data_IF_787215931191
#
_entry.id   IF_787215931191
#
_cell.length_a   1.000
_cell.length_b   1.000
_cell.length_c   1.000
_cell.angle_alpha   90.00
_cell.angle_beta   90.00
_cell.angle_gamma   90.00
#
_symmetry.space_group_name_H-M   'P 1'
#
loop_
_entity.id
_entity.type
_entity.pdbx_description
1 polymer ?
#
# COMPACT_ATOMS: atom_id res chain seq x y z
N UNK A 1 -24.37 -4.49 5.30
CA UNK A 1 -23.34 -4.19 5.45
C UNK A 1 -22.71 -2.40 5.02
N UNK A 2 -23.46 -2.55 3.65
CA UNK A 2 -23.05 -1.41 2.55
C UNK A 2 -23.24 -0.23 2.65
N UNK A 3 -24.68 0.03 3.28
CA UNK A 3 -25.29 1.37 3.72
C UNK A 3 -24.34 1.61 4.94
N UNK A 4 -24.05 0.73 5.64
CA UNK A 4 -23.07 1.34 6.86
C UNK A 4 -22.30 2.10 6.67
N UNK A 5 -20.76 1.38 5.70
CA UNK A 5 -20.00 2.15 5.10
C UNK A 5 -20.44 3.31 4.23
N UNK A 6 -21.49 3.51 3.74
CA UNK A 6 -22.15 4.73 3.01
C UNK A 6 -22.34 5.99 4.05
N UNK A 7 -22.56 5.74 4.97
CA UNK A 7 -23.00 6.23 6.44
C UNK A 7 -21.20 6.99 6.92
N UNK A 8 -20.91 6.37 7.06
CA UNK A 8 -19.48 5.92 7.87
C UNK A 8 -18.48 7.49 6.49
N UNK A 9 -18.94 6.71 5.38
CA UNK A 9 -17.99 7.79 4.77
C UNK A 9 -18.10 9.11 4.46
N UNK A 10 -20.18 9.32 4.39
CA UNK A 10 -20.55 10.47 4.09
C UNK A 10 -19.93 11.45 5.70
N UNK A 11 -20.45 10.90 6.94
CA UNK A 11 -19.83 11.33 7.74
C UNK A 11 -18.07 11.93 7.86
N UNK A 12 -17.68 11.06 7.12
CA UNK A 12 -15.56 11.72 7.20
C UNK A 12 -15.79 12.88 6.09
N UNK A 13 -16.51 12.96 4.79
CA UNK A 13 -16.69 13.48 3.87
C UNK A 13 -17.32 15.10 4.25
N UNK A 14 -18.13 15.29 5.30
CA UNK A 14 -18.75 16.31 6.25
C UNK A 14 -17.63 16.66 7.24
N UNK A 15 -16.50 16.20 7.40
CA UNK A 15 -15.66 16.43 8.60
C UNK A 15 -14.07 17.08 7.24
N UNK A 16 -14.44 16.78 6.21
CA UNK A 16 -13.12 17.80 5.66
C UNK A 16 -12.70 16.58 5.05
N UNK A 17 -12.53 15.03 5.01
CA UNK A 17 -11.29 13.66 4.47
C UNK A 17 -11.98 14.16 3.19
N UNK A 18 -11.01 14.13 2.37
CA UNK A 18 -10.86 14.44 0.50
C UNK A 18 -10.61 12.70 0.17
N UNK A 19 -9.38 12.14 1.36
CA UNK A 19 -8.61 10.75 0.58
C UNK A 19 -9.25 9.66 1.94
N UNK A 20 -10.03 8.27 1.49
CA UNK A 20 -9.80 7.22 2.42
C UNK A 20 -9.62 6.16 2.07
N UNK A 21 -8.61 5.23 2.65
CA UNK A 21 -8.02 4.22 2.35
C UNK A 21 -9.02 2.87 2.78
N UNK A 22 -9.66 1.93 1.62
CA UNK A 22 -10.19 0.55 2.20
C UNK A 22 -9.52 -0.28 1.58
N UNK A 23 -8.77 -1.56 3.14
CA UNK A 23 -8.11 -2.14 3.10
C UNK A 23 -8.77 -3.07 2.88
N UNK A 24 -8.23 -3.91 1.81
CA UNK A 24 -8.63 -5.47 0.75
C UNK A 24 -7.79 -6.21 0.83
N UNK A 25 -7.16 -7.07 1.79
CA UNK A 25 -6.58 -7.91 1.63
C UNK A 25 -6.79 -9.38 0.61
N UNK A 26 -8.17 -9.57 0.42
CA UNK A 26 -9.39 -10.49 -0.33
C UNK A 26 -8.33 -10.83 -1.49
N UNK A 27 -8.55 -9.55 -2.09
CA UNK A 27 -7.81 -9.61 -3.58
C UNK A 27 -6.64 -10.30 -3.46
N UNK A 28 -5.56 -10.24 -2.90
CA UNK A 28 -4.70 -11.19 -2.87
C UNK A 28 -4.84 -13.01 -2.58
N UNK A 29 -5.87 -13.23 -2.43
CA UNK A 29 -6.73 -14.67 -2.17
C UNK A 29 -7.39 -15.46 -3.74
N UNK A 30 -7.20 -16.39 -3.80
CA UNK A 30 -7.70 -17.02 -5.10
C UNK A 30 -9.35 -16.96 -5.02
N UNK A 31 -9.83 -16.24 -5.94
CA UNK A 31 -11.44 -15.78 -5.78
C UNK A 31 -11.95 -16.77 -6.95
N UNK A 32 -13.14 -17.13 -6.44
CA UNK A 32 -14.10 -17.58 -7.56
C UNK A 32 -14.69 -16.72 -8.40
N UNK A 33 -15.94 -16.74 -9.03
CA UNK A 33 -16.53 -15.50 -9.87
C UNK A 33 -17.44 -15.29 -9.08
N UNK A 34 -18.20 -15.42 -7.92
CA UNK A 34 -19.59 -15.33 -7.50
C UNK A 34 -19.02 -14.05 -6.36
N UNK A 35 -17.09 -14.12 -5.60
CA UNK A 35 -16.33 -13.33 -4.96
C UNK A 35 -16.14 -12.10 -5.55
N UNK A 36 -15.45 -12.37 -6.69
CA UNK A 36 -15.10 -11.18 -7.73
C UNK A 36 -16.05 -10.77 -8.16
N UNK A 37 -17.51 -10.90 -8.25
CA UNK A 37 -18.24 -9.82 -8.62
C UNK A 37 -19.39 -9.08 -7.87
N UNK A 38 -18.95 -10.03 -6.23
CA UNK A 38 -18.95 -9.29 -5.24
C UNK A 38 -18.82 -8.14 -4.77
N UNK A 39 -17.34 -8.23 -5.07
CA UNK A 39 -16.17 -7.25 -4.66
C UNK A 39 -16.76 -5.82 -5.72
N UNK A 40 -16.95 -6.38 -7.02
CA UNK A 40 -17.04 -5.13 -8.07
C UNK A 40 -18.51 -4.31 -7.71
N UNK A 41 -19.54 -4.62 -7.28
CA UNK A 41 -20.70 -4.40 -7.19
C UNK A 41 -20.37 -3.87 -6.08
N UNK A 42 -19.76 -4.44 -4.75
CA UNK A 42 -19.21 -3.56 -3.69
C UNK A 42 -18.62 -2.04 -3.39
N UNK A 43 -17.60 -2.29 -4.69
CA UNK A 43 -16.95 -0.84 -4.92
C UNK A 43 -17.63 -0.28 -5.67
N UNK A 44 -18.41 -0.64 -6.55
CA UNK A 44 -19.33 -0.03 -7.32
C UNK A 44 -20.55 1.08 -6.44
N UNK A 45 -21.03 0.26 -5.72
CA UNK A 45 -22.05 0.76 -4.62
C UNK A 45 -21.70 2.05 -4.22
N UNK A 46 -20.37 1.47 -3.62
CA UNK A 46 -19.36 2.84 -2.57
C UNK A 46 -19.14 3.74 -3.37
N UNK A 47 -19.00 4.43 -4.91
CA UNK A 47 -18.55 4.87 -5.65
C UNK A 47 -19.89 5.55 -6.02
N UNK A 48 -20.81 5.45 -5.88
CA UNK A 48 -22.24 5.52 -6.47
C UNK A 48 -22.42 6.80 -5.23
N UNK A 49 -22.65 6.31 -4.21
CA UNK A 49 -22.45 7.14 -2.94
C UNK A 49 -21.74 8.02 -1.64
N UNK A 50 -20.21 8.31 -2.61
CA UNK A 50 -19.19 9.33 -2.11
C UNK A 50 -18.49 9.67 -3.22
N UNK A 51 -18.01 10.82 -2.53
CA UNK A 51 -17.22 11.70 -3.39
C UNK A 51 -15.61 11.79 -3.24
N UNK A 52 -15.23 11.40 -1.84
CA UNK A 52 -14.04 11.28 -1.96
C UNK A 52 -13.03 9.81 -2.58
N UNK A 53 -11.78 10.42 -2.71
CA UNK A 53 -11.39 9.67 -3.09
C UNK A 53 -10.46 8.58 -2.49
N UNK A 54 -10.54 7.10 -3.03
CA UNK A 54 -10.45 5.67 -2.32
C UNK A 54 -9.05 5.32 -3.13
N UNK A 55 -8.20 4.96 -1.84
CA UNK A 55 -7.09 4.18 -1.89
C UNK A 55 -7.69 2.37 -1.91
N UNK A 56 -7.82 1.47 -2.38
CA UNK A 56 -7.83 0.03 -2.40
C UNK A 56 -6.99 -0.43 -2.09
N UNK A 57 -6.36 -0.92 -0.61
CA UNK A 57 -4.79 -1.23 -0.35
C UNK A 57 -5.48 -2.99 -0.24
N UNK A 58 -4.13 -3.39 -0.90
CA UNK A 58 -3.86 -5.00 -1.31
C UNK A 58 -2.95 -5.25 -0.51
N UNK A 59 -2.47 -6.19 0.25
CA UNK A 59 -1.87 -7.10 0.97
C UNK A 59 -1.29 -8.17 1.34
N UNK A 60 -0.11 -8.61 1.74
CA UNK A 60 0.36 -10.00 1.89
C UNK A 60 0.47 -10.81 1.32
N UNK A 61 0.21 -10.64 -0.32
CA UNK A 61 0.83 -11.32 -1.18
C UNK A 61 0.56 -10.69 -2.94
N UNK A 62 0.49 -11.22 -4.40
CA UNK A 62 0.32 -10.69 -5.11
C UNK A 62 -1.01 -10.86 -5.96
N UNK A 63 -1.20 -9.94 -6.62
CA UNK A 63 -3.11 -9.98 -7.02
C UNK A 63 -3.47 -11.05 -7.81
N UNK A 64 -2.42 -11.75 -8.32
CA UNK A 64 -2.39 -12.80 -9.27
C UNK A 64 -3.19 -12.78 -10.33
N UNK A 65 -4.59 -13.46 -10.53
CA UNK A 65 -5.87 -14.01 -11.46
C UNK A 65 -6.57 -12.91 -10.96
N UNK A 66 -6.55 -11.83 -9.75
CA UNK A 66 -7.41 -10.80 -9.70
C UNK A 66 -6.74 -9.47 -9.77
N UNK A 67 -5.54 -9.21 -10.71
CA UNK A 67 -4.68 -8.00 -11.41
C UNK A 67 -6.09 -7.39 -11.89
N UNK A 68 -6.16 -7.54 -13.13
CA UNK A 68 -7.86 -6.72 -13.73
C UNK A 68 -8.66 -6.90 -13.38
N UNK A 69 -9.39 -7.42 -12.06
CA UNK A 69 -10.36 -6.94 -11.31
C UNK A 69 -9.51 -5.74 -10.68
N UNK A 70 -8.74 -6.04 -10.16
CA UNK A 70 -8.40 -4.69 -9.03
C UNK A 70 -8.30 -3.11 -9.43
N UNK A 71 -7.11 -3.52 -10.73
CA UNK A 71 -7.09 -2.39 -11.71
C UNK A 71 -8.29 -1.63 -11.81
N UNK A 72 -9.53 -2.39 -12.41
CA UNK A 72 -10.35 -1.74 -12.67
C UNK A 72 -11.26 -1.31 -12.02
N UNK A 73 -11.21 -1.62 -10.58
CA UNK A 73 -12.45 -1.16 -9.39
C UNK A 73 -12.63 0.21 -9.07
N UNK A 74 -13.58 0.37 -9.04
CA UNK A 74 -13.65 2.65 -9.23
C UNK A 74 -13.36 2.95 -8.67
N UNK A 75 -12.24 2.89 -8.18
CA UNK A 75 -11.30 4.17 -7.46
C UNK A 75 -10.47 4.64 -7.70
N UNK A 76 -9.77 6.05 -7.08
CA UNK A 76 -8.49 6.87 -7.80
C UNK A 76 -7.37 5.66 -7.42
N UNK A 77 -6.88 5.26 -6.20
CA UNK A 77 -5.66 4.76 -6.57
C UNK A 77 -5.91 3.28 -5.89
N UNK A 78 -4.79 1.89 -6.73
CA UNK A 78 -4.30 0.78 -5.61
C UNK A 78 -3.07 0.96 -5.34
N UNK A 79 -3.15 0.01 -3.83
CA UNK A 79 -1.95 0.48 -3.03
C UNK A 79 -1.70 -1.69 -3.49
N UNK A 80 0.02 -2.01 -3.69
CA UNK A 80 0.19 -3.26 -4.13
C UNK A 80 1.49 -3.59 -2.97
N UNK A 81 1.15 -4.64 -2.90
CA UNK A 81 2.61 -5.17 -1.54
C UNK A 81 3.29 -5.49 -2.07
N UNK A 82 4.97 -5.21 -2.50
CA UNK A 82 5.70 -5.51 -3.40
C UNK A 82 7.13 -6.05 -2.51
N UNK A 83 7.29 -6.14 -0.90
CA UNK A 83 7.75 -6.92 -0.11
C UNK A 83 7.23 -8.09 -0.35
N UNK A 84 6.21 -8.74 -0.81
CA UNK A 84 5.29 -10.31 -0.93
C UNK A 84 5.88 -10.58 -2.07
N UNK A 85 5.67 -10.07 -3.07
CA UNK A 85 5.28 -10.28 -4.81
C UNK A 85 5.92 -8.86 -5.31
N UNK A 86 7.42 -8.65 -5.20
CA UNK A 86 8.13 -7.56 -6.13
C UNK A 86 7.54 -7.76 -7.73
N UNK A 87 7.66 -9.26 -8.05
CA UNK A 87 7.32 -9.41 -9.62
C UNK A 87 6.52 -8.66 -10.26
N UNK A 88 5.08 -8.75 -9.29
CA UNK A 88 3.67 -8.35 -9.74
C UNK A 88 3.82 -6.88 -10.58
N UNK A 89 4.99 -6.07 -9.89
CA UNK A 89 4.64 -4.66 -10.54
C UNK A 89 4.96 -4.54 -12.49
N UNK A 90 5.49 -5.38 -12.70
CA UNK A 90 5.85 -5.21 -14.32
C UNK A 90 4.22 -5.47 -14.77
N UNK A 91 3.53 -6.37 -14.33
CA UNK A 91 2.48 -6.47 -15.11
C UNK A 91 1.18 -5.94 -14.56
N UNK A 92 1.34 -5.19 -13.52
CA UNK A 92 0.19 -4.10 -12.94
C UNK A 92 0.50 -3.31 -13.59
N UNK A 93 2.06 -2.61 -13.78
CA UNK A 93 2.28 -1.07 -14.70
C UNK A 93 1.49 -0.88 -16.07
N UNK A 94 1.82 -2.54 -16.59
CA UNK A 94 1.15 -2.94 -18.22
C UNK A 94 -0.33 -2.74 -18.27
N UNK A 95 -0.83 -2.80 -17.16
CA UNK A 95 -2.53 -3.38 -17.30
C UNK A 95 -3.13 -1.94 -16.37
N UNK A 96 -2.64 -1.02 -15.71
CA UNK A 96 -2.72 0.05 -15.15
C UNK A 96 -3.73 1.21 -15.88
N UNK A 97 -5.07 1.45 -15.34
CA UNK A 97 -5.29 2.89 -16.05
C UNK A 97 -4.64 4.15 -15.92
N UNK A 98 -4.80 4.42 -17.36
CA UNK A 98 -4.52 5.91 -16.84
C UNK A 98 -4.57 7.14 -16.40
N UNK A 99 -5.78 6.95 -15.54
CA UNK A 99 -6.57 7.59 -14.42
C UNK A 99 -5.76 7.41 -13.09
N UNK A 100 -5.28 6.04 -13.20
CA UNK A 100 -4.96 5.78 -11.59
C UNK A 100 -3.49 6.05 -10.91
N UNK A 101 -3.93 5.66 -10.17
CA UNK A 101 -2.42 6.49 -9.03
C UNK A 101 -2.07 5.17 -8.41
N UNK A 102 -0.96 4.36 -8.56
CA UNK A 102 -0.31 3.26 -7.95
C UNK A 102 0.22 3.80 -6.77
N UNK A 103 -0.13 3.21 -5.72
CA UNK A 103 0.86 3.38 -4.49
C UNK A 103 1.67 1.38 -3.81
N UNK A 104 3.09 1.81 -3.90
CA UNK A 104 3.84 0.89 -3.86
C UNK A 104 4.11 0.54 -2.71
N UNK A 105 4.00 -0.70 -1.81
CA UNK A 105 4.56 -0.78 -0.74
C UNK A 105 5.49 -1.73 -0.43
N UNK A 106 6.43 -1.27 -0.33
CA UNK A 106 8.19 -1.39 -0.48
C UNK A 106 8.96 -1.16 0.48
N UNK A 107 8.32 -0.94 1.85
CA UNK A 107 8.65 -1.23 3.21
C UNK A 107 8.28 -2.45 3.72
N UNK A 108 8.32 -3.01 3.93
CA UNK A 108 7.93 -4.62 4.63
C UNK A 108 7.49 -4.36 6.58
N UNK A 109 5.87 -4.38 6.42
CA UNK A 109 5.18 -4.04 7.38
C UNK A 109 5.32 -5.08 8.51
N UNK A 110 5.70 -5.91 8.41
CA UNK A 110 5.69 -7.59 8.83
C UNK A 110 7.06 -8.13 9.50
N UNK A 111 8.15 -7.21 9.21
CA UNK A 111 9.18 -7.91 9.75
C UNK A 111 9.70 -6.80 10.58
N UNK A 112 11.30 -6.84 11.33
CA UNK A 112 11.72 -6.11 12.03
C UNK A 112 12.98 -5.41 11.59
N UNK A 113 12.86 -6.04 10.87
CA UNK A 113 14.71 -5.35 9.66
C UNK A 113 14.42 -4.03 8.88
N UNK A 114 15.91 -3.29 8.82
CA UNK A 114 16.26 -2.40 7.98
C UNK A 114 15.20 -2.86 6.07
N UNK A 115 14.61 -1.69 5.58
CA UNK A 115 14.48 -1.85 4.16
C UNK A 115 15.69 -1.64 3.68
N UNK A 116 15.76 -2.56 1.90
CA UNK A 116 16.78 -2.47 1.44
C UNK A 116 16.47 -1.20 0.57
N UNK A 117 17.06 -0.11 0.83
CA UNK A 117 16.26 1.35 0.23
C UNK A 117 16.64 1.28 -1.26
N UNK A 118 17.79 1.08 -1.68
CA UNK A 118 18.44 0.66 -3.31
C UNK A 118 17.18 -0.37 -3.85
N UNK A 119 16.68 -1.09 -3.21
CA UNK A 119 15.89 -1.71 -4.03
C UNK A 119 14.82 -1.03 -4.28
N UNK A 120 14.47 -0.97 -2.93
CA UNK A 120 12.93 -0.01 -3.02
C UNK A 120 12.75 0.97 -3.82
N UNK A 121 13.97 2.13 -4.09
CA UNK A 121 13.86 3.48 -5.05
C UNK A 121 14.31 2.92 -6.46
N UNK A 122 14.78 1.79 -6.45
CA UNK A 122 14.35 1.02 -8.17
C UNK A 122 13.35 0.76 -8.58
N UNK A 123 12.57 0.14 -7.62
CA UNK A 123 10.80 -0.24 -7.65
C UNK A 123 10.24 0.95 -8.00
N UNK A 124 10.81 1.97 -7.21
CA UNK A 124 9.86 3.46 -7.15
C UNK A 124 10.30 4.47 -8.54
N UNK A 125 11.53 4.32 -9.02
CA UNK A 125 11.81 5.09 -10.00
C UNK A 125 11.44 4.17 -11.35
N UNK A 126 11.48 2.98 -11.30
CA UNK A 126 10.53 2.07 -12.10
C UNK A 126 8.99 2.31 -12.58
N UNK A 127 8.46 2.59 -11.79
CA UNK A 127 6.96 3.00 -11.18
C UNK A 127 7.18 4.25 -12.31
N UNK A 128 7.68 5.59 -11.78
CA UNK A 128 7.59 6.86 -12.25
C UNK A 128 8.02 6.89 -13.68
N UNK A 129 8.81 6.10 -14.08
CA UNK A 129 9.65 6.21 -15.41
C UNK A 129 8.06 5.75 -16.41
N UNK A 130 7.24 4.92 -15.80
CA UNK A 130 6.24 4.35 -16.56
C UNK A 130 5.05 4.96 -16.28
N UNK A 131 5.00 5.66 -14.94
CA UNK A 131 3.59 6.07 -14.93
C UNK A 131 3.67 7.87 -14.81
N UNK A 132 4.35 8.70 -14.91
CA UNK A 132 5.36 9.75 -14.20
C UNK A 132 4.75 10.09 -12.48
N UNK A 133 5.87 11.13 -11.85
CA UNK A 133 5.90 11.11 -11.06
C UNK A 133 4.38 11.55 -9.43
N UNK A 134 3.61 11.92 -10.22
CA UNK A 134 2.61 12.32 -10.20
C UNK A 134 1.41 11.35 -9.27
N UNK A 135 1.71 10.18 -10.29
CA UNK A 135 0.87 8.86 -10.33
C UNK A 135 1.11 7.67 -9.40
N UNK A 136 2.30 8.01 -8.50
CA UNK A 136 3.07 7.58 -7.50
C UNK A 136 3.45 7.51 -6.62
N UNK A 137 2.36 6.90 -5.36
CA UNK A 137 2.51 6.73 -3.97
C UNK A 137 3.76 5.43 -3.42
N UNK A 138 4.14 6.30 -2.34
CA UNK A 138 5.62 4.98 -1.61
C UNK A 138 4.44 4.87 -0.21
N UNK A 139 4.68 3.73 0.36
CA UNK A 139 3.79 3.33 1.23
C UNK A 139 4.56 1.91 2.17
N UNK A 140 4.00 1.61 2.88
CA UNK A 140 4.41 0.29 3.76
C UNK A 140 3.70 -0.97 2.85
N UNK A 141 3.94 -2.02 3.04
CA UNK A 141 3.42 -2.82 2.35
C UNK A 141 1.88 -3.70 3.03
N UNK A 142 1.81 -3.05 4.35
CA UNK A 142 1.21 -3.32 4.98
C UNK A 142 1.22 -2.33 5.91
N UNK A 143 -0.48 -2.61 6.90
CA UNK A 143 -0.11 -1.61 8.46
C UNK A 143 1.15 -2.23 9.59
N UNK A 144 2.23 -0.79 9.90
CA UNK A 144 3.11 -1.24 10.34
C UNK A 144 2.24 -1.55 12.05
N UNK A 145 1.53 -2.05 12.08
CA UNK A 145 0.62 -2.50 13.79
C UNK A 145 1.11 -3.66 13.87
N UNK A 146 1.76 -4.18 12.47
CA UNK A 146 2.19 -5.93 13.03
C UNK A 146 3.40 -5.48 13.13
N UNK A 147 4.57 -4.60 13.93
CA UNK A 147 5.84 -4.86 14.39
C UNK A 147 5.70 -3.92 15.21
N UNK A 148 6.55 -3.91 16.51
CA UNK A 148 6.91 -3.24 17.62
C UNK A 148 7.03 -1.71 17.10
N UNK A 149 6.46 -0.98 17.87
CA UNK A 149 6.25 0.76 17.85
C UNK A 149 7.75 1.38 17.81
N UNK A 150 8.42 1.35 18.68
CA UNK A 150 10.03 2.38 18.45
C UNK A 150 10.75 1.33 18.80
N UNK A 151 12.04 1.03 18.37
CA UNK A 151 13.43 0.89 18.45
C UNK A 151 14.17 1.33 19.52
N UNK A 152 13.79 2.22 19.94
CA UNK A 152 14.42 3.38 21.15
C UNK A 152 14.21 3.28 21.94
N UNK A 153 12.71 2.10 22.38
CA UNK A 153 12.23 1.76 23.54
C UNK A 153 13.44 0.55 24.08
N UNK A 154 14.09 -0.16 23.59
CA UNK A 154 14.86 -1.24 23.67
C UNK A 154 16.17 -0.90 24.32
N UNK A 155 16.08 -0.65 25.79
CA UNK A 155 17.14 -0.18 25.83
C UNK A 155 18.23 -1.20 26.94
N UNK A 156 17.69 -2.21 26.93
CA UNK A 156 18.48 -3.38 27.61
C UNK A 156 19.52 -4.37 26.68
N UNK A 157 20.42 -4.22 26.66
CA UNK A 157 21.46 -4.61 25.51
C UNK A 157 21.64 -5.81 25.97
N UNK A 158 21.30 -6.46 27.05
CA UNK A 158 21.16 -7.82 27.58
C UNK A 158 20.09 -8.74 26.26
N UNK A 159 19.56 -8.35 26.60
CA UNK A 159 17.67 -8.56 25.45
C UNK A 159 18.12 -8.09 24.26
N UNK A 160 19.06 -7.25 23.75
CA UNK A 160 18.83 -7.27 22.43
C UNK A 160 20.32 -6.19 22.17
N UNK A 161 21.06 -6.78 21.92
CA UNK A 161 22.74 -6.46 21.84
C UNK A 161 22.56 -5.56 20.67
N UNK A 162 23.45 -4.42 20.50
CA UNK A 162 23.89 -3.51 19.80
C UNK A 162 24.18 -3.61 18.44
N UNK A 163 24.98 -4.71 18.27
CA UNK A 163 24.99 -5.71 17.32
C UNK A 163 24.14 -6.27 16.21
N UNK A 164 23.16 -6.53 16.55
CA UNK A 164 22.21 -6.85 16.00
C UNK A 164 20.79 -5.43 15.70
N UNK A 165 20.68 -5.00 16.50
CA UNK A 165 19.90 -4.18 17.13
C UNK A 165 20.05 -2.61 15.78
N UNK A 166 21.05 -2.64 15.33
CA UNK A 166 21.45 -1.84 14.36
C UNK A 166 21.31 -2.35 12.80
N UNK A 167 20.70 -3.57 12.80
CA UNK A 167 19.66 -3.77 11.75
C UNK A 167 18.49 -3.86 11.55
N UNK A 168 17.89 -3.49 12.93
CA UNK A 168 16.26 -3.70 13.07
C UNK A 168 15.81 -2.41 12.95
N UNK A 169 14.44 -2.52 12.32
CA UNK A 169 13.44 -1.00 12.08
C UNK A 169 12.19 -1.42 12.72
N UNK A 170 11.66 -0.53 13.72
CA UNK A 170 10.48 -0.81 13.93
C UNK A 170 9.48 0.42 13.57
N UNK A 171 7.89 0.12 13.96
CA UNK A 171 7.24 1.13 12.96
C UNK A 171 7.81 2.72 13.01
N UNK A 172 8.13 3.27 14.00
CA UNK A 172 8.75 4.38 14.11
C UNK A 172 10.13 4.57 12.90
N UNK A 173 10.83 3.58 12.95
CA UNK A 173 12.15 3.83 12.05
C UNK A 173 11.69 3.49 10.40
N UNK A 174 10.29 2.14 10.39
CA UNK A 174 9.90 2.30 9.18
C UNK A 174 9.06 3.73 8.39
N UNK A 175 8.89 4.30 9.09
CA UNK A 175 7.79 5.66 8.51
C UNK A 175 9.18 6.40 8.35
N UNK A 176 10.36 6.88 9.06
CA UNK A 176 11.52 7.37 8.64
C UNK A 176 12.28 6.69 7.04
N UNK A 177 11.74 5.16 6.58
CA UNK A 177 12.55 4.90 5.89
C UNK A 177 11.73 4.75 4.45
N UNK A 178 10.54 5.20 4.48
CA UNK A 178 9.58 5.72 3.70
C UNK A 178 9.91 7.05 3.42
N UNK A 179 10.00 8.28 4.35
CA UNK A 179 11.18 9.21 3.99
C UNK A 179 11.68 9.53 3.42
N UNK A 180 12.56 8.77 3.83
CA UNK A 180 14.16 8.83 3.25
C UNK A 180 13.72 8.19 1.21
N UNK A 181 13.06 7.30 1.15
CA UNK A 181 12.90 6.56 0.16
C UNK A 181 12.42 7.94 -0.88
N UNK A 182 10.92 8.61 -0.22
CA UNK A 182 10.68 9.32 -1.21
C UNK A 182 11.26 10.96 -1.74
N UNK A 183 12.60 11.08 -0.41
CA UNK A 183 13.03 12.29 -0.60
C UNK A 183 14.13 11.65 -1.95
N UNK A 184 14.76 10.62 -1.56
CA UNK A 184 15.89 9.98 -2.65
C UNK A 184 15.26 9.59 -4.02
N UNK A 185 14.13 9.08 -4.57
CA UNK A 185 13.23 9.03 -5.52
C UNK A 185 13.18 10.49 -6.06
N UNK A 186 12.88 11.49 -5.37
CA UNK A 186 12.58 12.90 -5.71
C UNK A 186 13.43 13.27 -6.04
N UNK A 187 14.82 13.03 -6.12
CA UNK A 187 15.91 14.04 -6.20
C UNK A 187 16.57 13.62 -7.48
N UNK A 188 16.18 12.82 -8.20
CA UNK A 188 16.82 12.73 -9.34
C UNK A 188 15.87 13.34 -10.31
N UNK A 189 16.01 14.31 -10.75
CA UNK A 189 15.38 15.43 -11.99
C UNK A 189 16.73 16.09 -12.21
#
# INVERSE_FOLDING_TARGET
>A
VLPVYVELLKALEEKGAEWIQIDEPYLALDLDDEQRNAIQKAFGYIRENTRLKIIVATYFDGLKDNADLAVNLPVEALHIDLARCPEQLDSILNILPADKILSLGVVDGRNIWKNDLEKSIELVNKAKGKLGADRVFVAGSCSFLHVPYDLALETKEQNLPAGIKRWMAFAAQKIEELAAIKALAGSET
#
